data_IF_652812546404
#
_entry.id   IF_652812546404
#
_cell.length_a   1.000
_cell.length_b   1.000
_cell.length_c   1.000
_cell.angle_alpha   90.00
_cell.angle_beta   90.00
_cell.angle_gamma   90.00
#
_symmetry.space_group_name_H-M   'P 1'
#
loop_
_entity.id
_entity.type
_entity.pdbx_description
1 polymer ?
#
# COMPACT_ATOMS: atom_id res chain seq x y z
N UNK A 1 5.47 -1.13 16.43
CA UNK A 1 5.85 -2.61 16.12
C UNK A 1 5.33 -2.85 15.09
N UNK A 2 6.03 -4.02 13.78
CA UNK A 2 5.53 -4.08 12.67
C UNK A 2 5.29 -5.49 12.51
N UNK A 3 4.34 -6.19 11.84
CA UNK A 3 4.14 -7.56 12.37
C UNK A 3 3.48 -7.91 11.03
N UNK A 4 3.84 -8.78 10.44
CA UNK A 4 3.77 -9.35 8.98
C UNK A 4 3.25 -10.62 9.12
N UNK A 5 1.88 -10.65 8.60
CA UNK A 5 0.89 -12.20 8.99
C UNK A 5 1.03 -13.04 7.38
N UNK A 6 1.61 -14.15 6.78
CA UNK A 6 1.22 -14.75 5.63
C UNK A 6 0.23 -15.36 6.06
N UNK A 7 -0.83 -14.77 5.15
CA UNK A 7 -2.42 -15.55 4.65
C UNK A 7 -2.41 -16.08 3.72
N UNK A 8 -1.79 -16.07 2.77
CA UNK A 8 -1.55 -17.38 1.71
C UNK A 8 0.13 -17.18 1.06
N UNK A 9 0.07 -18.52 1.05
CA UNK A 9 1.82 -18.63 0.79
C UNK A 9 2.58 -18.50 -0.63
N UNK A 10 1.32 -18.14 -1.40
CA UNK A 10 1.79 -17.69 -2.75
C UNK A 10 2.85 -16.48 -2.48
N UNK A 11 2.73 -15.49 -1.50
CA UNK A 11 3.25 -14.56 -1.24
C UNK A 11 5.01 -15.33 -1.35
N UNK A 12 5.23 -15.74 -0.49
CA UNK A 12 6.49 -16.34 0.06
C UNK A 12 6.92 -17.37 -1.13
N UNK A 13 6.21 -17.95 -1.58
CA UNK A 13 6.26 -18.91 -3.20
C UNK A 13 7.20 -17.80 -4.14
N UNK A 14 6.46 -16.67 -4.24
CA UNK A 14 6.80 -15.52 -5.51
C UNK A 14 8.24 -14.86 -5.03
N UNK A 15 8.13 -14.67 -3.96
CA UNK A 15 9.14 -14.02 -2.70
C UNK A 15 9.61 -14.59 -1.42
N UNK A 16 10.56 -15.43 -1.42
CA UNK A 16 11.30 -15.88 -0.42
C UNK A 16 10.92 -14.84 0.70
N UNK A 17 11.50 -13.73 0.69
CA UNK A 17 11.68 -12.55 1.53
C UNK A 17 10.80 -11.64 1.89
N UNK A 18 9.09 -12.19 1.41
CA UNK A 18 8.28 -11.05 1.29
C UNK A 18 7.46 -10.03 2.58
N UNK A 19 7.67 -11.25 3.92
CA UNK A 19 7.67 -10.20 5.01
C UNK A 19 8.49 -9.25 5.38
N UNK A 20 9.64 -9.41 4.81
CA UNK A 20 11.11 -8.63 5.03
C UNK A 20 10.52 -7.35 4.26
N UNK A 21 10.65 -7.51 3.25
CA UNK A 21 9.86 -6.60 2.02
C UNK A 21 9.34 -5.60 2.54
N UNK A 22 7.73 -6.29 3.04
CA UNK A 22 6.96 -5.33 3.69
C UNK A 22 7.11 -5.02 4.66
N UNK A 23 7.84 -5.17 5.73
CA UNK A 23 8.30 -4.87 6.98
C UNK A 23 9.10 -3.79 6.71
N UNK A 24 10.07 -3.67 5.64
CA UNK A 24 11.11 -2.68 5.15
C UNK A 24 10.00 -1.20 5.16
N UNK A 25 9.51 -1.68 4.04
CA UNK A 25 8.69 -0.85 3.20
C UNK A 25 8.18 0.23 3.86
N UNK A 26 7.10 -0.37 4.81
CA UNK A 26 6.54 -0.08 5.79
C UNK A 26 7.19 0.68 7.10
N UNK A 27 8.00 0.11 7.16
CA UNK A 27 8.80 1.17 8.39
C UNK A 27 9.50 2.54 7.89
N UNK A 28 9.98 2.04 6.73
CA UNK A 28 10.61 3.72 5.99
C UNK A 28 9.46 4.62 5.79
N UNK A 29 8.05 4.24 5.24
CA UNK A 29 6.91 4.56 5.26
C UNK A 29 6.00 5.55 6.68
N UNK A 30 6.87 5.05 7.85
CA UNK A 30 6.28 5.31 8.93
C UNK A 30 7.43 6.54 9.32
N UNK A 31 8.83 6.34 9.62
CA UNK A 31 9.51 7.13 9.62
C UNK A 31 9.25 8.52 8.72
N UNK A 32 9.35 8.40 7.41
CA UNK A 32 8.32 9.64 6.84
C UNK A 32 7.57 10.66 7.25
N UNK A 33 6.33 9.41 7.61
CA UNK A 33 5.05 10.22 7.88
C UNK A 33 5.29 11.18 9.03
N UNK A 34 6.04 10.12 10.15
CA UNK A 34 6.52 10.97 11.50
C UNK A 34 7.02 12.36 10.71
N UNK A 35 8.17 12.36 10.20
CA UNK A 35 8.64 13.10 10.25
C UNK A 35 7.77 14.78 9.03
N UNK A 36 6.97 14.53 8.36
CA UNK A 36 5.96 15.07 7.65
C UNK A 36 4.93 15.37 8.54
N UNK A 37 4.57 15.61 9.58
CA UNK A 37 3.62 15.62 10.04
C UNK A 37 3.76 15.47 12.10
N UNK A 38 2.99 16.41 12.78
CA UNK A 38 3.55 16.59 14.16
C UNK A 38 2.33 15.50 14.83
N UNK A 39 1.74 14.69 14.51
CA UNK A 39 1.22 13.49 14.77
C UNK A 39 2.16 12.73 15.75
N UNK A 40 2.35 12.09 16.87
CA UNK A 40 3.12 11.17 17.12
C UNK A 40 1.82 9.90 16.97
N UNK A 41 2.29 9.41 15.86
CA UNK A 41 1.29 7.68 15.79
C UNK A 41 2.17 6.73 15.75
N UNK A 42 2.79 6.50 17.26
CA UNK A 42 3.84 5.27 17.01
C UNK A 42 2.83 3.97 17.42
N UNK A 43 2.23 3.83 16.69
CA UNK A 43 1.41 2.35 17.30
C UNK A 43 1.72 1.25 16.28
N UNK A 44 1.29 0.13 16.85
CA UNK A 44 1.63 -1.21 16.09
C UNK A 44 0.95 -1.18 14.97
N UNK A 45 1.76 -1.76 13.86
CA UNK A 45 1.07 -2.38 12.05
C UNK A 45 0.52 -3.50 12.21
N UNK A 46 0.16 -4.52 11.57
CA UNK A 46 -0.30 -5.65 11.31
C UNK A 46 -0.83 -5.49 9.77
N UNK A 47 0.46 -6.00 8.74
CA UNK A 47 0.10 -5.92 7.35
C UNK A 47 -0.21 -7.84 7.01
N UNK A 48 -1.03 -7.86 6.61
CA UNK A 48 -1.57 -9.71 6.30
C UNK A 48 -1.05 -9.43 4.48
N UNK A 49 -0.80 -10.28 4.26
CA UNK A 49 -0.13 -11.28 2.83
C UNK A 49 -0.81 -12.15 2.61
N UNK A 50 -2.03 -11.76 1.67
CA UNK A 50 -3.14 -13.34 1.81
C UNK A 50 -3.84 -13.17 0.17
N UNK A 51 -4.73 -14.06 -0.07
CA UNK A 51 -5.28 -13.79 -0.92
C UNK A 51 -6.38 -13.18 -1.92
N UNK A 52 -6.77 -13.15 -3.11
CA UNK A 52 -8.03 -12.06 -3.33
C UNK A 52 -9.30 -12.13 -2.51
N UNK A 53 -9.60 -13.63 -2.23
CA UNK A 53 -10.92 -14.07 -1.74
C UNK A 53 -11.26 -13.35 -0.19
N UNK A 54 -9.98 -13.45 0.72
CA UNK A 54 -9.56 -12.84 1.96
C UNK A 54 -9.96 -11.40 1.69
N UNK A 55 -9.15 -11.03 0.54
CA UNK A 55 -9.58 -9.56 0.41
C UNK A 55 -10.63 -8.88 -0.03
N UNK A 56 -11.79 -9.76 -0.65
CA UNK A 56 -12.59 -9.53 -1.11
C UNK A 56 -13.87 -9.81 -0.13
N UNK A 57 -13.55 -10.47 0.63
CA UNK A 57 -14.34 -10.92 2.22
C UNK A 57 -13.96 -9.59 3.08
N UNK A 58 -13.19 -8.97 3.13
CA UNK A 58 -12.88 -8.24 4.36
C UNK A 58 -13.21 -6.88 3.71
N UNK A 59 -13.35 -6.43 2.18
CA UNK A 59 -13.73 -5.62 1.40
C UNK A 59 -15.14 -5.48 1.17
N UNK A 60 -15.76 -6.52 1.62
CA UNK A 60 -17.46 -6.60 1.33
C UNK A 60 -18.04 -6.27 3.03
N UNK A 61 -17.39 -7.31 3.79
CA UNK A 61 -17.59 -7.13 5.37
C UNK A 61 -17.52 -5.49 6.23
N UNK A 62 -16.24 -4.66 5.44
CA UNK A 62 -16.00 -3.47 5.98
C UNK A 62 -16.46 -2.00 5.28
N UNK A 63 -16.42 -2.35 3.59
CA UNK A 63 -16.67 -1.28 3.01
C UNK A 63 -17.92 -1.37 2.06
N UNK A 64 -18.49 -2.57 2.09
CA UNK A 64 -19.96 -2.79 1.73
C UNK A 64 -19.13 -3.10 0.07
N UNK A 65 -17.95 -3.10 -0.23
CA UNK A 65 -17.69 -3.73 -1.94
C UNK A 65 -17.34 -5.07 -1.64
N UNK A 66 -18.09 -5.80 -2.69
CA UNK A 66 -18.11 -7.33 -2.67
C UNK A 66 -17.16 -7.45 -4.01
N UNK A 67 -15.56 -6.94 -3.64
CA UNK A 67 -14.57 -7.07 -4.89
C UNK A 67 -12.98 -7.06 -4.40
N UNK A 68 -12.61 -7.69 -4.64
CA UNK A 68 -11.16 -7.85 -4.28
C UNK A 68 -10.08 -6.41 -4.95
N UNK A 69 -9.34 -6.07 -4.07
CA UNK A 69 -8.61 -4.72 -4.77
C UNK A 69 -7.29 -5.29 -3.95
N UNK A 70 -6.16 -4.60 -4.61
CA UNK A 70 -5.08 -4.64 -4.12
C UNK A 70 -4.26 -4.45 -2.81
N UNK A 71 -4.79 -3.88 -2.47
CA UNK A 71 -4.44 -3.11 -0.65
C UNK A 71 -5.87 -2.44 0.24
N UNK A 72 -5.86 -3.10 1.19
CA UNK A 72 -6.76 -2.52 1.96
C UNK A 72 -6.40 -1.81 3.01
N UNK A 73 -6.73 -0.63 3.81
CA UNK A 73 -6.23 -0.19 4.76
C UNK A 73 -7.48 -0.06 5.51
N UNK A 74 -7.01 -0.54 6.92
CA UNK A 74 -7.94 0.00 8.04
C UNK A 74 -7.36 0.48 9.31
N UNK A 75 -7.48 2.19 9.38
CA UNK A 75 -7.03 2.44 10.53
C UNK A 75 -7.65 1.97 11.74
N UNK A 76 -6.44 2.34 12.66
CA UNK A 76 -7.14 1.88 14.53
C UNK A 76 -8.26 3.03 14.84
N UNK A 77 -9.35 2.43 15.53
CA UNK A 77 -10.36 3.46 16.11
C UNK A 77 -9.65 4.36 16.91
N UNK A 78 -10.37 5.76 17.08
CA UNK A 78 -9.90 6.75 17.35
C UNK A 78 -9.38 6.71 18.89
N UNK A 79 -9.79 5.67 19.48
CA UNK A 79 -9.19 5.88 21.21
C UNK A 79 -8.61 4.61 21.45
N UNK A 80 -7.73 4.37 20.68
CA UNK A 80 -6.67 3.08 20.88
C UNK A 80 -5.33 4.18 20.78
N UNK A 81 -4.32 3.80 21.12
CA UNK A 81 -2.99 4.62 21.36
C UNK A 81 -2.21 3.83 20.75
N UNK A 82 -2.33 2.34 21.29
CA UNK A 82 -1.01 1.15 20.58
C UNK A 82 -1.30 0.54 19.69
N UNK A 83 -2.11 1.36 18.18
CA UNK A 83 -2.61 0.81 17.32
C UNK A 83 -2.09 1.52 16.36
N UNK A 84 -1.50 2.02 15.41
CA UNK A 84 -1.38 2.64 13.99
C UNK A 84 -3.02 2.01 13.12
N UNK A 85 -2.96 0.72 12.70
CA UNK A 85 -4.08 0.02 11.81
C UNK A 85 -3.20 -1.46 11.67
N UNK A 86 -4.54 -2.04 10.38
CA UNK A 86 -3.87 -3.02 9.59
C UNK A 86 -3.92 -3.00 8.05
N UNK A 87 -2.93 -3.19 7.28
CA UNK A 87 -3.20 -3.44 6.23
C UNK A 87 -3.07 -5.00 5.63
N UNK A 88 -4.09 -4.86 4.31
CA UNK A 88 -4.17 -6.51 3.37
C UNK A 88 -3.68 -6.44 1.97
N UNK A 89 -3.01 -7.17 1.90
CA UNK A 89 -2.79 -7.08 0.46
C UNK A 89 -3.16 -8.60 -0.37
N UNK A 90 -3.83 -8.79 -1.59
CA UNK A 90 -4.19 -9.37 -2.32
C UNK A 90 -3.08 -9.91 -3.37
N UNK A 91 -2.77 -11.22 -3.23
CA UNK A 91 -1.90 -11.44 -4.10
C UNK A 91 -2.29 -11.46 -5.39
N UNK A 92 -3.38 -12.16 -5.93
CA UNK A 92 -3.47 -12.00 -6.77
C UNK A 92 -3.42 -11.36 -7.96
N UNK A 93 -4.17 -9.71 -7.30
CA UNK A 93 -4.17 -8.84 -8.04
C UNK A 93 -3.09 -8.06 -7.82
N UNK A 94 -2.21 -8.10 -6.83
CA UNK A 94 -0.98 -7.66 -6.92
C UNK A 94 -0.30 -8.19 -7.97
N UNK A 95 0.05 -9.50 -8.22
CA UNK A 95 0.88 -10.05 -9.01
C UNK A 95 0.40 -10.13 -10.24
N UNK A 96 -0.89 -9.81 -10.77
CA UNK A 96 -1.50 -9.24 -12.27
C UNK A 96 -1.04 -7.96 -12.48
N UNK A 97 -1.07 -6.67 -11.07
CA UNK A 97 -0.65 -5.50 -11.80
C UNK A 97 0.70 -5.28 -11.91
N UNK A 98 1.43 -6.15 -11.07
CA UNK A 98 2.80 -6.02 -11.46
C UNK A 98 3.30 -6.71 -13.14
N UNK A 99 2.54 -7.51 -13.37
CA UNK A 99 2.99 -8.04 -14.54
C UNK A 99 2.31 -6.94 -15.69
N UNK A 100 1.07 -6.55 -15.79
CA UNK A 100 0.69 -5.63 -16.31
C UNK A 100 1.12 -4.10 -16.49
N UNK A 101 2.06 -3.58 -15.16
CA UNK A 101 2.68 -2.66 -15.55
C UNK A 101 4.34 -2.45 -15.72
N UNK A 102 4.26 -3.52 -15.83
CA UNK A 102 6.09 -4.30 -16.31
C UNK A 102 6.93 -3.96 -15.27
N UNK A 103 6.72 -4.24 -13.77
CA UNK A 103 6.54 -3.91 -12.21
C UNK A 103 7.67 -5.66 -11.85
N UNK A 104 8.37 -5.53 -10.94
CA UNK A 104 8.79 -6.82 -10.43
C UNK A 104 7.53 -6.71 -9.41
N UNK A 105 7.06 -7.99 -8.63
CA UNK A 105 6.26 -8.34 -7.70
C UNK A 105 7.02 -7.08 -6.35
N UNK A 106 8.30 -7.89 -5.84
CA UNK A 106 8.74 -6.90 -5.00
C UNK A 106 8.18 -5.51 -5.42
N UNK A 107 9.26 -4.90 -6.24
CA UNK A 107 8.82 -3.38 -6.00
C UNK A 107 7.37 -2.77 -6.03
N UNK A 108 6.42 -3.87 -6.60
CA UNK A 108 4.94 -3.54 -6.51
C UNK A 108 4.36 -4.10 -5.17
N UNK A 109 5.08 -4.76 -4.46
CA UNK A 109 4.65 -5.06 -3.04
C UNK A 109 5.04 -3.56 -1.94
N UNK A 110 6.35 -3.42 -2.35
CA UNK A 110 6.57 -2.10 -1.42
C UNK A 110 6.01 -0.87 -2.22
N UNK A 111 5.79 -0.65 -2.94
CA UNK A 111 4.63 0.72 -3.51
C UNK A 111 3.32 0.67 -2.38
N UNK A 112 2.86 -0.37 -2.84
CA UNK A 112 1.40 -0.59 -1.99
C UNK A 112 1.41 -0.67 -0.63
N UNK A 113 2.67 -1.08 -0.01
CA UNK A 113 2.40 -1.36 1.71
C UNK A 113 2.78 0.38 1.54
N UNK A 114 3.84 0.66 1.23
CA UNK A 114 3.89 2.76 1.52
C UNK A 114 2.68 2.85 1.24
N UNK A 115 2.04 3.18 0.20
CA UNK A 115 0.71 3.30 -0.22
C UNK A 115 -0.39 3.18 1.22
N UNK A 116 -0.18 1.93 1.82
CA UNK A 116 -1.47 1.33 2.22
C UNK A 116 -1.25 1.95 3.86
N UNK A 117 0.10 2.95 4.39
CA UNK A 117 0.58 3.08 5.43
C UNK A 117 0.71 4.53 5.21
N UNK A 118 0.37 4.94 4.17
CA UNK A 118 -0.01 6.52 4.31
C UNK A 118 -1.07 7.00 4.41
N UNK A 119 -2.03 5.81 3.94
CA UNK A 119 -3.50 6.03 4.30
C UNK A 119 -3.95 5.96 5.45
N UNK A 120 -2.72 5.10 6.74
CA UNK A 120 -3.57 5.04 7.65
C UNK A 120 -3.05 6.31 8.64
N UNK A 121 -2.05 7.25 8.07
CA UNK A 121 -1.29 8.39 8.66
C UNK A 121 -2.68 9.12 8.09
N UNK A 122 -3.11 8.85 7.17
CA UNK A 122 -4.50 10.04 7.37
C UNK A 122 -4.24 10.73 5.22
N UNK A 123 -3.55 10.17 4.41
CA UNK A 123 -3.00 10.80 3.48
C UNK A 123 -3.76 10.09 2.41
N UNK A 124 -4.58 11.07 1.76
CA UNK A 124 -5.58 10.53 0.83
C UNK A 124 -5.35 11.20 -0.82
N UNK A 125 -6.35 10.31 -1.60
CA UNK A 125 -6.24 10.56 -3.05
C UNK A 125 -7.59 11.15 -3.43
N UNK A 126 -8.11 11.84 -2.86
CA UNK A 126 -9.72 12.27 -3.12
C UNK A 126 -9.65 13.50 -4.37
N UNK A 127 -8.62 14.26 -3.81
CA UNK A 127 -8.82 15.73 -4.47
C UNK A 127 -7.27 15.51 -4.86
N UNK A 128 -7.11 16.40 -6.05
CA UNK A 128 -5.91 16.00 -6.71
C UNK A 128 -4.78 17.17 -6.12
N UNK A 129 -4.88 18.08 -5.69
CA UNK A 129 -3.93 18.06 -4.69
C UNK A 129 -3.30 16.98 -3.49
N UNK A 130 -4.70 16.75 -2.97
CA UNK A 130 -3.70 15.48 -1.94
C UNK A 130 -3.56 14.05 -2.81
N UNK A 131 -3.30 14.13 -3.97
CA UNK A 131 -2.95 12.76 -4.56
C UNK A 131 -1.59 13.20 -4.81
N UNK A 132 -1.21 14.75 -5.51
CA UNK A 132 -0.02 14.93 -5.94
C UNK A 132 1.09 14.50 -4.60
N UNK A 133 0.46 15.34 -3.15
CA UNK A 133 1.12 15.06 -2.22
C UNK A 133 1.47 13.78 -1.49
N UNK A 134 0.36 12.79 -1.53
CA UNK A 134 0.87 11.30 -1.35
C UNK A 134 1.66 10.70 -2.51
N UNK A 135 1.83 10.84 -3.60
CA UNK A 135 2.31 10.32 -4.65
C UNK A 135 3.79 11.11 -4.55
N UNK A 136 3.89 12.16 -4.28
CA UNK A 136 4.85 12.74 -4.28
C UNK A 136 6.14 11.97 -3.02
N UNK A 137 5.16 11.91 -2.16
CA UNK A 137 6.04 11.16 -1.33
C UNK A 137 6.16 9.37 -0.80
N UNK A 138 5.32 9.03 -1.86
CA UNK A 138 5.56 7.64 -2.16
C UNK A 138 6.62 7.83 -2.91
N UNK A 139 7.06 8.25 -3.63
CA UNK A 139 8.26 8.73 -5.06
C UNK A 139 9.50 8.71 -4.10
N UNK A 140 9.69 9.57 -3.23
CA UNK A 140 10.85 9.73 -2.84
C UNK A 140 11.02 8.75 -1.12
N UNK A 141 9.94 7.85 -0.88
CA UNK A 141 10.30 6.84 0.26
C UNK A 141 11.14 5.74 -0.78
N UNK A 142 10.06 5.60 -2.14
CA UNK A 142 10.68 4.04 -3.10
C UNK A 142 11.95 4.42 -3.49
N UNK A 143 12.36 6.34 -3.32
CA UNK A 143 13.64 6.41 -4.41
C UNK A 143 14.83 5.91 -3.06
N UNK A 144 14.39 6.25 -2.08
CA UNK A 144 15.63 5.29 -0.91
C UNK A 144 15.47 4.19 -0.91
N UNK A 145 14.46 3.26 -1.01
CA UNK A 145 14.59 2.23 -1.56
C UNK A 145 15.09 1.63 -2.51
N UNK A 146 15.80 2.54 -3.70
CA UNK A 146 15.85 1.62 -4.48
C UNK A 146 14.73 1.59 -5.73
N UNK A 147 13.75 1.88 -5.19
CA UNK A 147 12.53 1.48 -6.51
C UNK A 147 12.21 2.61 -7.41
N UNK A 148 12.23 2.25 -8.42
CA UNK A 148 11.84 3.28 -10.00
C UNK A 148 10.58 4.16 -9.49
N UNK A 149 10.56 5.31 -10.11
CA UNK A 149 9.47 5.95 -9.70
C UNK A 149 7.87 5.00 -10.67
N UNK A 150 7.31 4.82 -9.76
CA UNK A 150 5.94 3.77 -9.71
C UNK A 150 5.20 5.00 -11.14
N UNK A 151 5.19 6.23 -10.97
CA UNK A 151 3.93 7.02 -11.56
C UNK A 151 4.97 7.60 -12.80
N UNK A 152 6.34 7.02 -13.28
CA UNK A 152 6.83 7.72 -14.33
C UNK A 152 6.62 7.57 -15.39
N UNK A 153 6.04 6.05 -15.91
CA UNK A 153 5.28 5.79 -17.00
C UNK A 153 3.73 6.36 -17.36
N UNK A 154 3.49 6.88 -16.26
CA UNK A 154 1.99 7.78 -16.70
C UNK A 154 2.39 8.99 -17.20
N UNK A 155 3.88 9.38 -16.69
CA UNK A 155 3.72 10.87 -17.25
C UNK A 155 4.39 10.36 -18.76
N UNK A 156 4.81 9.74 -19.09
CA UNK A 156 5.16 9.83 -20.54
C UNK A 156 4.01 9.20 -21.38
N UNK A 157 2.98 8.69 -20.80
CA UNK A 157 1.88 8.75 -22.03
C UNK A 157 0.81 9.64 -21.71
N UNK A 158 1.01 10.28 -20.84
CA UNK A 158 0.60 11.16 -20.57
C UNK A 158 -1.14 11.15 -20.93
N UNK A 159 -1.20 11.61 -21.43
CA UNK A 159 -2.77 12.07 -21.32
C UNK A 159 -3.38 10.91 -21.59
N UNK A 160 -2.77 9.59 -21.70
CA UNK A 160 -4.20 9.34 -22.04
C UNK A 160 -4.52 8.76 -20.93
N UNK A 161 -4.23 8.92 -20.66
CA UNK A 161 -5.11 8.46 -19.52
C UNK A 161 -5.49 8.67 -18.49
N UNK A 162 -5.93 9.65 -18.29
CA UNK A 162 -6.38 10.20 -17.91
C UNK A 162 -7.36 9.18 -16.82
N UNK A 163 -8.17 8.80 -17.47
CA UNK A 163 -9.35 8.77 -16.67
C UNK A 163 -9.18 7.48 -15.93
N UNK A 164 -8.34 6.74 -16.37
CA UNK A 164 -7.96 5.63 -15.66
C UNK A 164 -7.41 5.30 -14.85
N UNK A 165 -7.12 6.63 -14.18
CA UNK A 165 -6.58 6.57 -12.99
C UNK A 165 -7.29 6.49 -11.98
N UNK A 166 -8.66 6.58 -12.40
CA UNK A 166 -9.26 6.77 -10.72
C UNK A 166 -9.03 5.58 -9.84
N UNK A 167 -8.55 4.35 -10.27
CA UNK A 167 -8.88 3.48 -9.77
C UNK A 167 -7.94 2.95 -9.15
N UNK A 168 -6.97 3.55 -9.29
CA UNK A 168 -5.84 3.68 -8.81
C UNK A 168 -6.09 3.69 -7.61
N UNK A 169 -6.79 3.56 -6.62
CA UNK A 169 -6.76 3.15 -6.02
C UNK A 169 -7.21 2.76 -5.45
N UNK A 170 -7.37 1.88 -4.57
CA UNK A 170 -6.89 1.56 -3.83
C UNK A 170 -7.31 2.17 -2.54
#
# INVERSE_FOLDING_TARGET
>A
MIEVEIGDEAWTWALADAAEIAEFAADAAIVAALANTDASHEGDLVILLTDDAQVRDLNNRFRGKDQATNVLSFPAPPNTHDLLGDIALAYGVCAAEAEAQGKTLADHLRHLTIHGVLHLFGYDHELDSEAEVMEGLERRILAGLGVADPYAGDHDHGPQLGPDHGPRHG
#
